data_IF_960920160164
#
_entry.id   IF_960920160164
#
_cell.length_a   1.000
_cell.length_b   1.000
_cell.length_c   1.000
_cell.angle_alpha   90.00
_cell.angle_beta   90.00
_cell.angle_gamma   90.00
#
_symmetry.space_group_name_H-M   'P 1'
#
loop_
_entity.id
_entity.type
_entity.pdbx_description
1 polymer ?
#
# COMPACT_ATOMS: atom_id res chain seq x y z
N UNK A 1 -9.55 -11.57 0.98
CA UNK A 1 -8.93 -12.52 2.29
C UNK A 1 -7.50 -13.18 2.43
N UNK A 2 -6.84 -13.36 1.07
CA UNK A 2 -5.65 -13.85 1.35
C UNK A 2 -4.33 -13.29 1.92
N UNK A 3 -4.88 -12.30 2.50
CA UNK A 3 -3.77 -10.73 3.05
C UNK A 3 -3.23 -11.51 4.57
N UNK A 4 -4.37 -11.98 5.13
CA UNK A 4 -3.88 -12.31 6.57
C UNK A 4 -3.15 -14.12 7.14
N UNK A 5 -3.45 -14.80 5.97
CA UNK A 5 -2.34 -16.25 5.89
C UNK A 5 -0.42 -16.20 6.20
N UNK A 6 0.13 -15.21 6.51
CA UNK A 6 1.40 -14.57 5.96
C UNK A 6 2.27 -14.04 7.00
N UNK A 7 1.35 -14.14 8.27
CA UNK A 7 1.65 -13.57 9.67
C UNK A 7 2.12 -14.92 10.83
N UNK A 8 3.01 -15.72 9.93
CA UNK A 8 3.93 -17.02 11.10
C UNK A 8 5.18 -16.47 10.62
N UNK A 9 5.75 -15.64 11.66
CA UNK A 9 7.63 -15.36 11.69
C UNK A 9 7.87 -14.42 10.49
N UNK A 10 8.30 -13.28 10.44
CA UNK A 10 8.45 -12.39 10.25
C UNK A 10 8.56 -11.70 8.64
N UNK A 11 7.82 -12.91 7.97
CA UNK A 11 7.34 -12.92 6.54
C UNK A 11 5.74 -12.53 5.91
N UNK A 12 5.96 -11.23 5.41
CA UNK A 12 4.29 -11.22 4.43
C UNK A 12 4.58 -11.38 3.01
N UNK A 13 3.84 -12.45 1.97
CA UNK A 13 3.81 -12.28 0.73
C UNK A 13 2.73 -11.99 0.37
N UNK A 14 2.69 -10.82 -0.13
CA UNK A 14 1.69 -10.04 -1.41
C UNK A 14 1.82 -10.96 -2.92
N UNK A 15 0.15 -11.47 -3.20
CA UNK A 15 0.65 -12.62 -4.42
C UNK A 15 -0.96 -12.21 -4.76
N UNK A 16 -0.46 -10.96 -6.05
CA UNK A 16 -1.46 -10.86 -7.03
C UNK A 16 -2.88 -10.22 -6.17
N UNK A 17 -2.51 -9.30 -5.20
CA UNK A 17 -3.18 -8.82 -4.32
C UNK A 17 -3.54 -7.14 -5.47
N UNK A 18 -5.05 -6.89 -5.43
CA UNK A 18 -5.58 -6.20 -6.58
C UNK A 18 -6.12 -4.62 -5.22
N UNK A 19 -5.67 -4.84 -3.80
CA UNK A 19 -5.94 -4.04 -2.63
C UNK A 19 -7.07 -4.37 -2.02
N UNK A 20 -7.87 -3.46 -1.52
CA UNK A 20 -8.66 -4.28 -0.39
C UNK A 20 -9.71 -2.85 0.44
N UNK A 21 -10.14 -3.10 1.61
CA UNK A 21 -10.63 -2.69 2.64
C UNK A 21 -9.35 -1.65 3.22
N UNK A 22 -9.52 -0.40 3.00
CA UNK A 22 -8.43 0.42 3.94
C UNK A 22 -8.53 -0.10 5.34
N UNK A 23 -9.55 -0.27 5.87
CA UNK A 23 -9.77 -0.23 7.48
C UNK A 23 -9.01 -1.75 7.96
N UNK A 24 -9.22 -2.65 6.99
CA UNK A 24 -8.47 -4.01 7.12
C UNK A 24 -6.99 -3.74 7.00
N UNK A 25 -6.72 -3.13 6.10
CA UNK A 25 -5.42 -2.98 5.65
C UNK A 25 -4.38 -2.16 6.49
N UNK A 26 -5.18 -1.22 7.20
CA UNK A 26 -4.52 -0.47 8.75
C UNK A 26 -4.55 -1.06 9.67
N UNK A 27 -5.06 -1.82 9.65
CA UNK A 27 -5.09 -2.49 11.49
C UNK A 27 -3.98 -3.75 10.55
N UNK A 28 -3.76 -4.34 9.78
CA UNK A 28 -2.33 -5.10 9.54
C UNK A 28 -1.11 -4.11 9.67
N UNK A 29 -1.24 -3.05 8.48
CA UNK A 29 0.05 -1.84 8.97
C UNK A 29 0.42 -1.92 10.48
N UNK A 30 -0.78 -1.51 11.34
CA UNK A 30 -0.75 -1.12 12.82
C UNK A 30 -0.08 -2.09 13.89
N UNK A 31 -0.28 -3.58 13.26
CA UNK A 31 0.11 -4.74 13.80
C UNK A 31 1.78 -4.71 13.47
N UNK A 32 1.83 -4.55 11.95
CA UNK A 32 3.55 -4.66 11.63
C UNK A 32 4.16 -3.47 12.19
N UNK A 33 3.63 -2.66 12.39
CA UNK A 33 4.17 -1.49 13.03
C UNK A 33 4.49 -1.76 14.72
N UNK A 34 3.74 -2.36 15.77
CA UNK A 34 3.53 -2.96 16.74
C UNK A 34 4.49 -3.85 17.31
N UNK A 35 4.42 -4.90 16.59
CA UNK A 35 5.15 -6.33 16.87
C UNK A 35 6.60 -5.84 16.94
N UNK A 36 7.72 -6.24 17.89
CA UNK A 36 9.33 -6.16 17.99
C UNK A 36 9.80 -6.73 16.84
N UNK A 37 9.54 -7.84 16.13
CA UNK A 37 9.77 -8.62 15.09
C UNK A 37 10.21 -7.87 13.73
N UNK A 38 11.54 -7.74 12.99
CA UNK A 38 11.00 -7.09 11.79
C UNK A 38 9.82 -7.57 10.70
N UNK A 39 9.54 -7.46 9.75
CA UNK A 39 8.75 -7.44 9.06
C UNK A 39 9.13 -7.62 7.46
N UNK A 40 9.50 -8.52 6.77
CA UNK A 40 9.67 -8.68 5.12
C UNK A 40 8.71 -8.67 4.49
N UNK A 41 8.75 -8.61 3.79
CA UNK A 41 7.60 -7.87 2.46
C UNK A 41 8.17 -8.32 1.08
N UNK A 42 7.42 -9.11 0.60
CA UNK A 42 7.46 -9.60 -0.89
C UNK A 42 6.70 -9.68 -2.09
N UNK A 43 6.68 -9.10 -2.52
CA UNK A 43 5.56 -8.82 -4.32
C UNK A 43 5.72 -9.76 -5.27
N UNK A 44 4.84 -10.97 -5.16
CA UNK A 44 4.47 -11.66 -6.36
C UNK A 44 3.41 -11.28 -7.20
N UNK A 45 4.00 -11.35 -8.84
CA UNK A 45 2.95 -11.23 -9.58
C UNK A 45 2.41 -9.49 -9.14
N UNK A 46 1.78 -8.97 -8.34
CA UNK A 46 1.01 -7.72 -8.36
C UNK A 46 0.73 -6.99 -7.03
N UNK A 47 1.33 -6.08 -6.74
CA UNK A 47 0.53 -5.47 -5.20
C UNK A 47 0.10 -4.07 -5.42
N UNK A 48 -1.54 -3.97 -5.88
CA UNK A 48 -2.02 -2.97 -6.02
C UNK A 48 -2.64 -2.47 -4.20
N UNK A 49 -3.25 -0.85 -4.82
CA UNK A 49 -3.37 -0.12 -3.48
C UNK A 49 -3.12 -0.35 -2.23
N UNK A 50 -4.17 -1.30 -1.29
CA UNK A 50 -3.66 -1.64 0.15
C UNK A 50 -2.83 -2.57 -0.07
N UNK A 51 -2.73 -3.17 -0.73
CA UNK A 51 -1.42 -4.29 -1.45
C UNK A 51 -0.27 -3.67 -1.56
N UNK A 52 0.05 -2.78 -2.24
CA UNK A 52 1.49 -2.05 -2.40
C UNK A 52 1.37 -0.66 -0.71
N UNK A 53 0.75 -0.37 -0.54
CA UNK A 53 0.76 0.02 0.83
C UNK A 53 1.53 -0.32 2.33
N UNK A 54 0.80 -1.96 1.80
CA UNK A 54 1.45 -2.71 3.18
C UNK A 54 2.48 -3.41 2.23
N UNK A 55 3.27 -3.64 1.04
CA UNK A 55 4.35 -4.03 0.77
C UNK A 55 5.42 -2.47 1.17
N UNK A 56 4.87 -1.79 1.32
CA UNK A 56 6.02 -0.44 1.26
C UNK A 56 6.23 -0.03 2.81
N UNK A 57 5.37 -1.16 4.03
CA UNK A 57 5.58 -0.83 5.17
C UNK A 57 6.12 -2.02 6.26
N UNK A 58 6.96 -2.57 5.06
CA UNK A 58 7.81 -3.90 5.86
C UNK A 58 9.09 -2.86 6.62
N UNK A 59 9.74 -4.16 7.34
CA UNK A 59 11.08 -3.09 7.76
C UNK A 59 11.81 -2.82 6.44
N UNK A 60 12.38 -1.51 6.88
CA UNK A 60 13.46 -1.31 6.07
C UNK A 60 14.65 -2.02 5.86
N UNK A 61 14.93 -2.05 4.28
CA UNK A 61 16.14 -3.34 4.07
C UNK A 61 15.27 -4.47 3.67
N UNK A 62 14.32 -5.20 4.02
CA UNK A 62 13.36 -5.66 3.92
C UNK A 62 12.11 -6.31 2.83
N UNK A 63 12.56 -5.46 2.00
CA UNK A 63 10.87 -4.99 1.30
C UNK A 63 11.19 -5.23 0.15
N UNK A 64 10.83 -6.36 -0.71
CA UNK A 64 11.07 -7.20 -2.05
C UNK A 64 9.86 -7.53 -2.68
N UNK A 65 10.36 -7.51 -4.55
CA UNK A 65 9.94 -7.70 -5.20
C UNK A 65 10.15 -8.99 -6.29
N UNK A 66 9.38 -9.70 -7.03
CA UNK A 66 9.99 -10.51 -7.96
C UNK A 66 10.14 -9.61 -9.30
N UNK A 67 11.54 -10.04 -10.49
CA UNK A 67 11.64 -9.19 -11.46
C UNK A 67 10.21 -8.70 -12.51
N UNK A 68 9.20 -9.64 -12.27
CA UNK A 68 8.51 -9.81 -13.00
C UNK A 68 6.27 -9.05 -12.62
N UNK A 69 7.05 -8.46 -11.08
CA UNK A 69 5.96 -8.07 -9.89
C UNK A 69 5.55 -6.97 -10.60
N UNK A 70 3.97 -5.77 -10.77
CA UNK A 70 3.51 -5.06 -10.78
C UNK A 70 3.19 -4.28 -9.68
N UNK A 71 3.29 -3.02 -9.20
CA UNK A 71 3.13 -2.42 -8.22
C UNK A 71 2.47 -1.15 -8.72
N UNK A 72 0.83 -1.12 -7.86
CA UNK A 72 -0.03 0.02 -8.03
C UNK A 72 -0.18 0.95 -6.91
N UNK A 73 0.19 2.37 -7.10
CA UNK A 73 -0.58 3.22 -6.22
C UNK A 73 -1.72 3.92 -6.58
N UNK A 74 -2.29 4.26 -5.49
CA UNK A 74 -3.32 5.73 -6.33
C UNK A 74 -4.28 6.02 -4.79
N UNK A 75 -4.93 6.97 -5.02
CA UNK A 75 -5.75 7.61 -4.25
C UNK A 75 -6.96 6.15 -3.45
N UNK A 76 -7.34 6.34 -2.35
CA UNK A 76 -8.90 6.13 -2.34
C UNK A 76 -9.97 6.31 -2.78
N UNK A 77 -10.63 5.07 -3.35
CA UNK A 77 -11.64 4.67 -3.93
C UNK A 77 -13.03 4.69 -3.61
N UNK A 78 -14.13 5.03 -3.60
CA UNK A 78 -15.29 4.03 -3.48
C UNK A 78 -15.99 2.97 -4.39
N UNK A 79 -15.50 2.14 -4.40
CA UNK A 79 -16.19 0.77 -4.83
C UNK A 79 -17.53 0.74 -5.26
N UNK A 80 -18.05 0.18 -5.82
CA UNK A 80 -19.78 -0.23 -6.03
C UNK A 80 -20.97 0.56 -5.97
N UNK A 81 -20.54 1.83 -6.66
CA UNK A 81 -21.67 2.51 -7.26
C UNK A 81 -21.88 3.99 -6.42
N UNK A 82 -21.16 4.48 -6.01
CA UNK A 82 -20.50 5.69 -4.99
C UNK A 82 -21.05 5.91 -3.79
N UNK A 83 -21.39 7.05 -3.58
CA UNK A 83 -22.31 7.82 -2.76
C UNK A 83 -23.29 8.24 -2.82
N UNK A 84 -24.29 7.70 -2.14
CA UNK A 84 -25.53 8.47 -2.68
C UNK A 84 -26.52 8.61 -1.27
N UNK A 85 -26.87 9.50 -0.63
CA UNK A 85 -27.55 10.45 0.36
C UNK A 85 -27.96 11.47 0.32
N UNK A 86 -28.37 12.29 1.58
CA UNK A 86 -29.24 13.50 1.50
C UNK A 86 -27.55 14.52 1.23
N UNK A 87 -27.28 15.95 0.80
CA UNK A 87 -26.68 16.81 0.74
C UNK A 87 -25.17 16.71 1.58
N UNK A 88 -25.36 16.83 2.98
CA UNK A 88 -24.67 16.62 4.38
C UNK A 88 -24.01 15.23 4.09
N UNK A 89 -24.83 14.40 4.41
CA UNK A 89 -24.21 13.10 4.30
C UNK A 89 -23.18 12.70 2.83
N UNK A 90 -23.52 13.21 2.18
CA UNK A 90 -22.40 13.13 1.19
C UNK A 90 -21.11 13.70 0.86
N UNK A 91 -21.59 15.00 1.79
CA UNK A 91 -20.29 15.63 2.25
C UNK A 91 -19.82 14.66 3.61
N UNK A 92 -19.95 15.03 4.70
CA UNK A 92 -19.55 13.42 5.72
C UNK A 92 -18.43 12.54 5.21
N UNK A 93 -19.23 11.92 4.22
CA UNK A 93 -18.28 10.56 3.31
C UNK A 93 -17.27 11.07 2.87
N UNK A 94 -17.30 12.61 1.78
CA UNK A 94 -16.15 12.98 1.15
C UNK A 94 -14.97 13.42 2.08
N UNK A 95 -15.40 14.34 2.84
CA UNK A 95 -14.27 14.34 4.08
C UNK A 95 -13.93 13.61 4.77
N UNK A 96 -14.06 12.65 4.95
CA UNK A 96 -13.94 11.41 5.26
C UNK A 96 -12.61 10.54 4.80
N UNK A 97 -13.23 10.68 3.28
CA UNK A 97 -11.48 10.27 2.47
C UNK A 97 -10.60 11.00 1.82
N UNK A 98 -10.88 12.73 2.23
CA UNK A 98 -9.71 13.17 2.03
C UNK A 98 -8.63 13.27 3.13
N UNK A 99 -9.37 13.17 4.59
CA UNK A 99 -8.79 12.88 5.52
C UNK A 99 -7.64 10.90 5.90
N UNK A 100 -8.84 10.10 5.10
CA UNK A 100 -8.74 8.87 4.75
C UNK A 100 -7.14 9.41 3.95
N UNK A 101 -7.36 9.44 2.84
CA UNK A 101 -5.96 9.75 1.55
C UNK A 101 -4.88 10.99 2.24
N UNK A 102 -5.09 11.96 3.08
CA UNK A 102 -3.91 12.51 3.70
C UNK A 102 -3.13 11.20 4.72
N UNK A 103 -4.27 10.75 5.43
CA UNK A 103 -2.98 9.78 6.05
C UNK A 103 -2.49 8.76 5.04
N UNK A 104 -3.34 8.02 4.37
CA UNK A 104 -2.25 7.19 3.46
C UNK A 104 -0.99 7.98 2.65
N UNK A 105 -1.58 8.79 2.31
CA UNK A 105 -0.19 9.53 1.20
C UNK A 105 0.67 9.97 2.98
N UNK A 106 0.73 10.39 3.95
CA UNK A 106 1.96 10.63 5.08
C UNK A 106 2.82 9.23 4.94
N UNK A 107 1.73 8.26 5.37
CA UNK A 107 2.81 7.23 5.40
C UNK A 107 3.66 6.16 4.69
N UNK A 108 3.04 7.06 3.15
CA UNK A 108 3.80 6.40 2.10
C UNK A 108 4.64 7.39 1.51
N UNK A 109 4.88 8.44 1.94
CA UNK A 109 5.80 9.58 2.02
C UNK A 109 7.08 9.06 3.09
N UNK A 110 6.47 8.61 4.16
CA UNK A 110 7.73 8.27 5.17
C UNK A 110 8.27 7.27 4.79
N UNK A 111 7.21 6.22 4.15
CA UNK A 111 8.27 4.88 3.47
C UNK A 111 8.97 4.91 2.50
N UNK A 112 8.39 5.56 1.54
CA UNK A 112 9.42 5.69 -0.06
C UNK A 112 10.55 6.57 0.62
N UNK A 113 10.72 8.24 1.36
CA UNK A 113 11.55 8.86 1.58
C UNK A 113 10.95 10.12 0.64
N UNK A 114 10.03 10.28 -0.16
CA UNK A 114 9.72 11.05 -1.08
C UNK A 114 8.67 12.40 -0.56
N UNK A 115 8.88 13.52 -0.83
CA UNK A 115 8.14 14.94 -0.63
C UNK A 115 7.03 14.49 -0.81
N UNK A 116 5.72 14.77 0.37
CA UNK A 116 4.45 14.47 0.57
C UNK A 116 3.41 15.27 -0.63
N UNK A 117 4.22 16.56 -1.36
CA UNK A 117 3.88 16.73 -2.43
C UNK A 117 3.65 16.04 -3.86
N UNK A 118 4.97 14.99 -3.81
CA UNK A 118 4.88 14.34 -4.91
C UNK A 118 4.36 13.17 -4.89
N UNK A 119 3.84 12.49 -3.91
CA UNK A 119 3.28 11.19 -3.40
C UNK A 119 1.82 11.94 -3.73
N UNK A 120 1.54 12.92 -2.96
CA UNK A 120 -0.21 13.38 -3.36
C UNK A 120 0.00 13.83 -5.48
N UNK A 121 0.71 13.94 -5.79
CA UNK A 121 0.70 14.06 -7.30
C UNK A 121 0.78 12.60 -7.85
N UNK A 122 1.49 11.40 -7.76
CA UNK A 122 2.11 10.30 -7.83
C UNK A 122 0.87 9.13 -7.59
N UNK A 123 -0.27 9.91 -6.50
CA UNK A 123 -1.60 8.97 -6.33
C UNK A 123 -2.45 9.55 -6.67
N UNK A 124 -2.30 10.53 -7.36
CA UNK A 124 -3.95 11.29 -7.94
C UNK A 124 -4.60 10.37 -8.79
N UNK A 125 -4.17 9.47 -9.83
CA UNK A 125 -4.53 8.77 -10.36
C UNK A 125 -3.78 6.72 -10.57
N UNK A 126 -4.24 5.89 -10.96
CA UNK A 126 -3.25 5.06 -11.04
C UNK A 126 -2.23 4.94 -11.82
N UNK A 127 -1.49 4.58 -10.57
CA UNK A 127 0.46 4.72 -10.94
C UNK A 127 1.07 3.30 -11.12
N UNK A 128 1.04 2.49 -12.15
CA UNK A 128 1.43 1.48 -12.36
C UNK A 128 3.38 1.53 -12.50
N UNK A 129 3.64 0.64 -11.76
CA UNK A 129 5.11 0.22 -11.88
C UNK A 129 5.73 -0.72 -12.19
N UNK A 130 6.23 -1.04 -12.76
CA UNK A 130 7.46 -2.24 -12.25
C UNK A 130 8.55 -2.66 -11.22
N UNK A 131 8.77 -3.61 -11.09
CA UNK A 131 8.95 -3.77 -9.94
C UNK A 131 10.57 -2.91 -9.75
N UNK A 132 11.40 -2.56 -10.72
CA UNK A 132 12.59 -1.82 -10.42
C UNK A 132 12.24 -0.15 -11.03
N UNK A 133 11.18 0.27 -11.15
CA UNK A 133 10.19 1.42 -11.17
C UNK A 133 10.06 1.83 -9.67
N UNK A 134 9.54 0.66 -8.48
CA UNK A 134 9.02 0.23 -7.43
C UNK A 134 10.16 0.65 -6.50
N UNK A 135 11.39 0.04 -6.91
CA UNK A 135 12.63 0.13 -6.09
C UNK A 135 13.29 1.56 -6.13
N UNK A 136 13.02 2.07 -7.44
CA UNK A 136 13.51 3.36 -7.69
C UNK A 136 12.79 4.67 -6.93
N UNK A 137 11.56 4.08 -6.78
CA UNK A 137 10.38 4.93 -6.13
C UNK A 137 10.43 4.89 -4.54
N UNK A 138 11.26 3.63 -4.07
CA UNK A 138 11.33 3.73 -2.54
C UNK A 138 10.31 2.98 -2.04
N UNK A 139 9.05 2.65 -2.92
CA UNK A 139 8.06 1.35 -2.43
C UNK A 139 9.21 0.00 -1.98
N UNK A 140 9.92 -0.45 -2.44
CA UNK A 140 10.76 -1.50 -2.07
C UNK A 140 12.30 -1.22 -2.00
N UNK A 141 12.88 -2.67 -1.00
CA UNK A 141 14.46 -2.48 -1.06
C UNK A 141 15.40 -2.95 -1.85
N UNK A 142 14.46 -3.91 -2.79
CA UNK A 142 15.03 -5.10 -3.63
C UNK A 142 14.79 -5.85 -4.28
N UNK A 143 14.80 -5.84 -5.64
CA UNK A 143 14.26 -7.04 -6.89
C UNK A 143 15.41 -8.50 -6.35
N UNK A 144 14.44 -8.84 -6.50
CA UNK A 144 15.26 -10.22 -5.96
C UNK A 144 15.06 -11.28 -7.23
N UNK A 145 16.19 -10.96 -7.92
CA UNK A 145 16.66 -11.78 -9.32
C UNK A 145 17.13 -13.88 -9.47
N UNK A 146 17.75 -13.60 -8.28
CA UNK A 146 17.66 -15.52 -8.01
C UNK A 146 18.17 -15.88 -6.54
N UNK A 147 18.22 -17.08 -6.01
CA UNK A 147 18.31 -17.80 -4.59
C UNK A 147 19.48 -17.19 -4.39
#
# INVERSE_FOLDING_TARGET
YEIAQCLVGSEMCIRDSPGGVITAGMAIYDTIQYIKCDVSTICMGMAASMGSFLLSSGTKGKRFALPNSEILIHQPLIAGGGISGQCTDIKIHSDHMVKTREKLNRILAQNTGKPIEQINIDTERDNYMTAQEALEYGLIDKVITNR
#
